data_IF_835252666228
#
_entry.id   IF_835252666228
#
_cell.length_a   1.000
_cell.length_b   1.000
_cell.length_c   1.000
_cell.angle_alpha   90.00
_cell.angle_beta   90.00
_cell.angle_gamma   90.00
#
_symmetry.space_group_name_H-M   'P 1'
#
loop_
_entity.id
_entity.type
_entity.pdbx_description
1 polymer ?
#
# COMPACT_ATOMS: atom_id res chain seq x y z
N UNK A 1 -23.52 -0.30 2.79
CA UNK A 1 -22.62 -0.93 1.90
C UNK A 1 -21.01 -1.09 2.09
N UNK A 2 -20.21 -1.64 3.15
CA UNK A 2 -19.09 -1.17 3.41
C UNK A 2 -18.11 -1.99 2.55
N UNK A 3 -17.77 -0.65 2.43
CA UNK A 3 -16.64 -0.76 1.06
C UNK A 3 -15.17 -1.55 1.94
N UNK A 4 -15.33 -2.80 1.29
CA UNK A 4 -13.87 -4.13 1.64
C UNK A 4 -12.95 -3.42 1.08
N UNK A 5 -12.07 -2.97 2.12
CA UNK A 5 -10.95 -2.26 1.84
C UNK A 5 -10.13 -2.97 0.60
N UNK A 6 -10.06 -2.54 -0.33
CA UNK A 6 -9.48 -2.69 -1.54
C UNK A 6 -8.19 -3.34 -1.51
N UNK A 7 -7.72 -4.62 -1.97
CA UNK A 7 -7.10 -5.66 -1.51
C UNK A 7 -5.39 -5.03 -1.20
N UNK A 8 -5.48 -4.35 -2.99
CA UNK A 8 -4.26 -3.23 -3.19
C UNK A 8 -3.64 -2.25 -2.08
N UNK A 9 -4.87 -1.59 -1.25
CA UNK A 9 -4.36 -0.86 0.16
C UNK A 9 -3.93 -1.30 0.83
N UNK A 10 -4.37 -2.75 1.58
CA UNK A 10 -3.83 -3.38 2.17
C UNK A 10 -2.64 -3.84 1.98
N UNK A 11 -1.86 -4.40 0.98
CA UNK A 11 -0.69 -4.62 0.16
C UNK A 11 0.51 -3.58 0.32
N UNK A 12 -0.23 -2.32 0.24
CA UNK A 12 0.63 -1.16 0.50
C UNK A 12 1.18 -1.10 1.81
N UNK A 13 0.00 -0.85 2.46
CA UNK A 13 -0.12 -1.03 4.44
C UNK A 13 0.71 -1.99 4.50
N UNK A 14 1.27 -3.05 4.22
CA UNK A 14 1.80 -3.90 4.78
C UNK A 14 3.48 -4.45 4.35
N UNK A 15 3.62 -3.87 2.84
CA UNK A 15 4.89 -3.62 2.31
C UNK A 15 5.50 -2.12 3.35
N UNK A 16 4.65 -1.10 3.19
CA UNK A 16 5.22 -0.41 3.92
C UNK A 16 5.52 -0.18 5.38
N UNK A 17 4.81 -1.17 5.86
CA UNK A 17 5.56 -1.07 7.53
C UNK A 17 6.34 -1.93 7.63
N UNK A 18 6.64 -3.40 7.13
CA UNK A 18 7.40 -3.99 6.53
C UNK A 18 9.08 -3.23 6.34
N UNK A 19 8.73 -1.55 5.71
CA UNK A 19 10.08 -0.81 5.35
C UNK A 19 10.15 0.03 6.67
N UNK A 20 9.45 0.02 7.79
CA UNK A 20 9.52 0.86 8.96
C UNK A 20 9.22 2.21 8.13
N UNK A 21 8.13 2.45 7.34
CA UNK A 21 8.16 3.57 6.32
C UNK A 21 6.38 4.42 7.10
N UNK A 22 6.82 5.44 7.24
CA UNK A 22 5.39 6.48 7.82
C UNK A 22 4.77 6.49 6.50
N UNK A 23 3.48 6.99 6.39
CA UNK A 23 2.33 7.22 5.47
C UNK A 23 2.64 8.41 3.91
N UNK A 24 3.48 9.48 4.97
CA UNK A 24 3.86 10.64 4.78
C UNK A 24 5.25 10.65 3.83
N UNK A 25 6.78 9.65 4.45
CA UNK A 25 7.67 8.96 4.18
C UNK A 25 7.33 8.81 2.82
N UNK A 26 6.54 7.42 2.34
CA UNK A 26 6.50 6.54 1.42
C UNK A 26 5.25 7.37 0.09
N UNK A 27 4.25 8.43 0.72
CA UNK A 27 4.07 9.04 -0.50
C UNK A 27 4.58 10.41 -0.99
N UNK A 28 5.29 10.94 0.12
CA UNK A 28 6.56 12.08 -0.60
C UNK A 28 7.63 11.22 -1.49
N UNK A 29 7.94 10.04 -1.34
CA UNK A 29 9.00 9.61 -2.23
C UNK A 29 8.05 8.99 -3.40
N UNK A 30 6.92 8.33 -3.50
CA UNK A 30 6.24 7.78 -4.18
C UNK A 30 5.68 9.33 -4.90
N UNK A 31 5.61 10.45 -4.72
CA UNK A 31 4.35 11.07 -5.36
C UNK A 31 3.38 11.15 -5.52
N UNK A 32 3.19 10.99 -4.14
CA UNK A 32 1.45 11.02 -3.88
C UNK A 32 1.40 11.71 -2.39
N UNK A 33 -0.57 12.08 -2.29
CA UNK A 33 -0.20 12.71 -0.68
C UNK A 33 -0.58 11.83 0.54
N UNK A 34 -0.45 12.26 1.34
CA UNK A 34 -0.20 11.57 2.43
C UNK A 34 -1.67 10.97 2.66
N UNK A 35 -2.82 11.77 2.21
CA UNK A 35 -4.25 11.58 2.31
C UNK A 35 -4.47 10.95 1.17
N UNK A 36 -3.63 10.73 0.10
CA UNK A 36 -4.20 9.56 -0.72
C UNK A 36 -3.68 8.07 -0.67
N UNK A 37 -2.20 7.98 0.19
CA UNK A 37 -1.61 6.53 0.78
C UNK A 37 -3.04 6.72 1.97
N UNK A 38 -3.53 7.19 3.21
CA UNK A 38 -4.24 7.04 4.31
C UNK A 38 -5.56 6.62 3.33
N UNK A 39 -6.62 7.24 2.70
CA UNK A 39 -7.49 6.65 1.67
C UNK A 39 -7.17 5.17 1.24
N UNK A 40 -6.41 5.08 0.66
CA UNK A 40 -5.97 3.65 0.08
C UNK A 40 -5.80 2.78 1.27
N UNK A 41 -4.89 2.64 2.20
CA UNK A 41 -4.58 1.85 3.42
C UNK A 41 -5.75 1.70 4.35
N UNK A 42 -6.62 2.96 4.26
CA UNK A 42 -8.31 2.25 4.96
C UNK A 42 -9.04 2.04 3.95
N UNK A 43 -9.04 1.99 2.96
CA UNK A 43 -9.92 0.83 2.06
C UNK A 43 -10.83 2.08 1.62
N UNK A 44 -11.11 3.42 1.86
CA UNK A 44 -11.98 4.46 1.57
C UNK A 44 -11.42 4.71 -0.27
N UNK A 45 -10.26 4.40 -0.65
CA UNK A 45 -10.35 4.54 -2.20
C UNK A 45 -9.60 3.52 -2.64
N UNK A 46 -9.18 2.85 -3.88
CA UNK A 46 -8.63 1.70 -4.35
C UNK A 46 -7.22 2.72 -5.08
N UNK A 47 -6.38 1.96 -4.97
CA UNK A 47 -5.40 2.33 -5.30
C UNK A 47 -5.13 1.80 -6.91
N UNK A 48 -4.63 2.28 -8.12
CA UNK A 48 -4.30 1.23 -9.64
C UNK A 48 -3.39 -0.07 -9.15
N UNK A 49 -3.74 -0.61 -9.98
CA UNK A 49 -2.53 -1.71 -9.93
C UNK A 49 -1.19 -1.20 -10.19
N UNK A 50 -1.29 -0.55 -11.34
CA UNK A 50 0.60 0.17 -11.53
C UNK A 50 0.64 1.20 -10.53
N UNK A 51 -0.23 1.61 -9.59
CA UNK A 51 0.27 2.12 -8.59
C UNK A 51 0.72 1.26 -7.44
N UNK A 52 0.23 0.05 -7.03
CA UNK A 52 0.39 -0.70 -5.92
C UNK A 52 1.71 -1.44 -6.59
N UNK A 53 2.16 -1.67 -7.71
CA UNK A 53 3.06 -2.59 -8.73
C UNK A 53 4.56 -1.49 -7.99
N UNK A 54 4.32 -0.60 -8.61
CA UNK A 54 5.29 1.00 -8.87
C UNK A 54 5.83 1.05 -7.11
N UNK A 55 4.77 1.29 -6.05
CA UNK A 55 5.42 0.98 -4.86
C UNK A 55 6.23 -0.24 -4.38
N UNK A 56 5.07 -1.68 -4.60
CA UNK A 56 5.98 -2.42 -4.31
C UNK A 56 7.16 -2.33 -4.52
N UNK A 57 7.32 -2.07 -6.09
CA UNK A 57 8.92 -2.08 -6.55
C UNK A 57 10.17 -1.23 -5.95
N UNK A 58 9.48 0.35 -5.72
CA UNK A 58 10.22 1.27 -5.03
C UNK A 58 10.52 0.85 -3.62
N UNK A 59 10.21 -0.23 -3.02
CA UNK A 59 10.16 -0.52 -1.76
C UNK A 59 11.19 -1.98 -1.80
N UNK A 60 11.55 -2.63 -2.59
CA UNK A 60 12.15 -3.84 -3.23
C UNK A 60 11.11 -5.16 -2.74
N UNK A 61 9.82 -5.08 -3.27
CA UNK A 61 9.08 -6.00 -3.39
C UNK A 61 8.85 -6.42 -4.41
N UNK A 62 8.57 -7.70 -4.81
CA UNK A 62 7.42 -8.40 -6.00
C UNK A 62 6.26 -8.29 -5.32
N UNK A 63 5.42 -8.48 -6.39
CA UNK A 63 3.64 -8.84 -6.25
C UNK A 63 2.96 -9.89 -5.48
N UNK A 64 3.97 -11.35 -5.15
CA UNK A 64 3.53 -12.42 -4.81
C UNK A 64 4.11 -11.94 -3.30
N UNK A 65 5.32 -11.42 -2.93
CA UNK A 65 5.95 -10.90 -1.40
C UNK A 65 5.24 -10.24 -1.09
N UNK A 66 4.73 -8.85 -1.69
CA UNK A 66 3.63 -7.84 -1.19
C UNK A 66 2.26 -8.69 -0.51
N UNK A 67 1.70 -9.35 -1.23
CA UNK A 67 0.78 -10.43 -0.88
C UNK A 67 0.76 -11.03 0.45
N UNK A 68 2.16 -12.03 0.35
CA UNK A 68 2.20 -12.74 1.30
C UNK A 68 2.26 -11.41 2.84
N UNK A 69 2.65 -10.60 2.61
CA UNK A 69 2.93 -9.66 4.02
C UNK A 69 1.54 -9.39 4.56
N UNK A 70 0.85 -9.01 3.22
CA UNK A 70 -0.89 -8.65 3.86
C UNK A 70 -1.28 -10.06 3.86
N UNK A 71 -1.48 -11.03 3.99
CA UNK A 71 -1.95 -11.99 4.71
C UNK A 71 -1.42 -12.44 5.76
N UNK A 72 0.03 -12.19 6.22
CA UNK A 72 0.48 -12.38 7.74
C UNK A 72 0.29 -11.23 8.48
N UNK A 73 -0.32 -10.38 8.34
CA UNK A 73 -0.91 -9.25 9.12
C UNK A 73 -2.49 -9.02 9.25
N UNK A 74 -2.94 -10.01 9.48
CA UNK A 74 -4.39 -10.43 9.64
C UNK A 74 -4.56 -11.40 10.80
#
# INVERSE_FOLDING_TARGET
MTTQASHGGKVVKAARKAREYTQETLAFQYGKSKATLQNWEAGRTTPSFDDVVGILCMLHFTVPEGLELERQNH
#
